data_IF_039099506697
#
_entry.id   IF_039099506697
#
_cell.length_a   1.000
_cell.length_b   1.000
_cell.length_c   1.000
_cell.angle_alpha   90.00
_cell.angle_beta   90.00
_cell.angle_gamma   90.00
#
_symmetry.space_group_name_H-M   'P 1'
#
loop_
_entity.id
_entity.type
_entity.pdbx_description
1 polymer ?
#
# COMPACT_ATOMS: atom_id res chain seq x y z
N UNK A 1 14.58 -20.11 24.64
CA UNK A 1 13.66 -19.07 23.73
C UNK A 1 13.36 -17.70 23.89
N UNK A 2 14.43 -17.02 23.82
CA UNK A 2 14.06 -15.59 23.84
C UNK A 2 12.97 -14.95 23.56
N UNK A 3 12.57 -13.83 24.12
CA UNK A 3 11.20 -13.21 24.26
C UNK A 3 10.74 -12.65 22.70
N UNK A 4 10.24 -12.97 21.58
CA UNK A 4 10.36 -12.70 20.29
C UNK A 4 9.16 -11.75 20.30
N UNK A 5 9.37 -10.27 19.99
CA UNK A 5 8.03 -9.32 19.55
C UNK A 5 7.38 -9.51 18.58
N UNK A 6 7.50 -10.45 17.82
CA UNK A 6 7.21 -10.92 16.78
C UNK A 6 5.41 -12.20 16.95
N UNK A 7 6.05 -12.78 17.86
CA UNK A 7 5.39 -14.00 18.27
C UNK A 7 4.54 -13.40 19.42
N UNK A 8 3.30 -13.92 19.24
CA UNK A 8 2.72 -14.00 20.88
C UNK A 8 2.21 -15.27 21.09
N UNK A 9 2.74 -15.79 21.85
CA UNK A 9 2.83 -17.42 22.72
C UNK A 9 1.38 -17.27 23.38
N UNK A 10 0.78 -18.67 22.80
CA UNK A 10 -0.84 -18.60 22.99
C UNK A 10 -0.84 -20.37 23.97
N UNK A 11 0.45 -20.82 24.42
CA UNK A 11 0.95 -21.90 24.93
C UNK A 11 1.25 -21.95 26.72
N UNK A 12 0.76 -20.23 26.85
CA UNK A 12 1.26 -20.01 28.73
C UNK A 12 -0.04 -18.88 28.57
N UNK A 13 -0.60 -19.40 30.01
CA UNK A 13 -1.14 -18.25 30.64
C UNK A 13 -0.44 -16.99 30.88
N UNK A 14 -0.99 -16.18 31.10
CA UNK A 14 -0.61 -14.84 32.00
C UNK A 14 -0.41 -15.30 33.03
N UNK A 15 -0.34 -16.29 34.01
CA UNK A 15 0.13 -16.48 35.64
C UNK A 15 1.34 -17.13 35.27
N UNK A 16 2.26 -17.17 33.96
CA UNK A 16 3.68 -18.75 33.62
C UNK A 16 2.91 -19.86 33.53
N UNK A 17 1.68 -20.20 33.63
CA UNK A 17 1.45 -21.59 33.48
C UNK A 17 1.83 -22.44 32.18
N UNK A 18 1.64 -23.39 32.01
CA UNK A 18 1.70 -23.98 30.36
C UNK A 18 -0.03 -24.83 29.98
N UNK A 19 -0.22 -24.18 29.22
CA UNK A 19 -1.94 -24.70 28.90
C UNK A 19 -1.21 -26.24 28.09
N UNK A 20 -2.42 -27.52 28.29
CA UNK A 20 -1.91 -28.76 28.01
C UNK A 20 -3.11 -29.20 27.28
N UNK A 21 -3.48 -28.02 26.30
CA UNK A 21 -4.78 -28.29 25.45
C UNK A 21 -4.12 -28.46 24.25
N UNK A 22 -4.75 -28.75 22.97
CA UNK A 22 -4.08 -28.81 21.56
C UNK A 22 -4.95 -27.82 20.57
N UNK A 23 -5.65 -26.73 21.61
CA UNK A 23 -6.59 -25.41 20.97
C UNK A 23 -5.85 -24.52 20.29
N UNK A 24 -4.60 -24.49 20.61
CA UNK A 24 -3.71 -23.38 20.48
C UNK A 24 -3.92 -22.34 18.89
N UNK A 25 -4.80 -23.32 17.70
CA UNK A 25 -4.96 -22.60 16.58
C UNK A 25 -6.18 -21.96 17.22
N UNK A 26 -7.25 -21.95 17.29
CA UNK A 26 -8.44 -21.72 17.78
C UNK A 26 -8.20 -19.89 18.98
N UNK A 27 -7.21 -20.39 19.89
CA UNK A 27 -6.56 -19.12 20.74
C UNK A 27 -5.67 -17.94 19.85
N UNK A 28 -5.40 -18.46 18.84
CA UNK A 28 -4.63 -17.45 17.74
C UNK A 28 -5.79 -16.71 16.40
N UNK A 29 -6.63 -17.35 16.43
CA UNK A 29 -8.12 -16.99 15.62
C UNK A 29 -8.55 -15.68 16.79
N UNK A 30 -8.87 -16.17 17.82
CA UNK A 30 -9.41 -15.31 19.14
C UNK A 30 -8.54 -13.69 19.36
N UNK A 31 -7.07 -13.88 19.37
CA UNK A 31 -6.39 -13.16 19.45
C UNK A 31 -6.36 -12.26 18.18
N UNK A 32 -6.08 -12.95 16.71
CA UNK A 32 -6.74 -12.33 15.82
C UNK A 32 -7.76 -11.27 15.77
N UNK A 33 -8.92 -11.93 16.05
CA UNK A 33 -10.05 -11.12 16.38
C UNK A 33 -10.04 -9.77 17.30
N UNK A 34 -9.75 -10.29 18.47
CA UNK A 34 -9.95 -9.57 19.53
C UNK A 34 -8.40 -8.36 19.98
N UNK A 35 -7.50 -8.80 19.50
CA UNK A 35 -5.88 -8.39 19.48
C UNK A 35 -5.68 -8.25 21.21
N UNK A 36 -6.56 -8.70 21.99
CA UNK A 36 -6.28 -8.34 23.45
C UNK A 36 -6.12 -9.98 24.02
N UNK A 37 -5.66 -10.20 25.21
CA UNK A 37 -5.83 -11.13 26.25
C UNK A 37 -7.33 -11.22 26.96
N UNK A 38 -8.21 -9.78 26.76
CA UNK A 38 -9.25 -9.89 27.56
C UNK A 38 -10.39 -10.95 26.96
N UNK A 39 -11.34 -11.51 27.86
CA UNK A 39 -12.05 -12.18 27.47
C UNK A 39 -11.94 -12.89 26.19
N UNK A 40 -10.48 -13.58 25.85
CA UNK A 40 -9.95 -14.37 25.19
C UNK A 40 -10.21 -16.17 24.83
N UNK A 41 -10.61 -16.46 26.25
CA UNK A 41 -10.70 -17.77 26.48
C UNK A 41 -12.48 -17.87 26.18
N UNK A 42 -13.47 -17.25 26.31
CA UNK A 42 -14.76 -17.01 26.04
C UNK A 42 -14.76 -17.04 24.64
N UNK A 43 -14.09 -16.24 23.89
CA UNK A 43 -14.06 -16.36 22.46
C UNK A 43 -13.26 -17.71 21.99
N UNK A 44 -12.65 -17.95 22.40
CA UNK A 44 -12.20 -19.51 22.34
C UNK A 44 -13.00 -20.69 21.94
N UNK A 45 -14.06 -20.51 23.41
CA UNK A 45 -15.01 -21.39 23.56
C UNK A 45 -16.12 -21.54 22.59
N UNK A 46 -16.60 -20.19 21.99
CA UNK A 46 -17.51 -19.90 21.13
C UNK A 46 -17.16 -20.24 19.40
N UNK A 47 -15.45 -20.69 18.77
CA UNK A 47 -15.10 -20.58 18.33
C UNK A 47 -15.40 -22.44 17.98
N UNK A 48 -14.83 -22.97 19.35
CA UNK A 48 -14.15 -24.42 19.64
C UNK A 48 -15.82 -25.14 19.35
N UNK A 49 -16.81 -24.61 20.13
CA UNK A 49 -18.08 -25.05 19.71
C UNK A 49 -18.64 -25.38 18.44
N UNK A 50 -18.17 -24.27 17.45
CA UNK A 50 -18.55 -24.45 16.00
C UNK A 50 -17.72 -25.44 15.54
N UNK A 51 -16.77 -26.15 16.02
CA UNK A 51 -15.46 -26.86 15.09
C UNK A 51 -16.27 -28.50 15.69
N UNK A 52 -16.15 -29.57 14.31
CA UNK A 52 -16.71 -30.57 14.64
C UNK A 52 -15.29 -31.43 15.20
N UNK A 53 -15.29 -32.04 16.32
CA UNK A 53 -14.50 -32.28 17.68
C UNK A 53 -15.05 -33.54 18.16
N UNK A 54 -13.97 -34.60 18.56
CA UNK A 54 -13.98 -35.93 19.12
C UNK A 54 -14.09 -35.37 20.50
N UNK A 55 -14.22 -36.32 21.56
CA UNK A 55 -13.75 -35.81 23.13
C UNK A 55 -11.89 -35.57 23.11
N UNK A 56 -11.56 -36.15 22.26
CA UNK A 56 -9.90 -36.32 22.39
C UNK A 56 -9.23 -35.50 21.57
N UNK A 57 -9.29 -34.43 21.42
CA UNK A 57 -9.19 -33.26 20.34
C UNK A 57 -7.57 -32.84 20.72
N UNK A 58 -7.06 -33.33 19.61
CA UNK A 58 -5.34 -33.35 19.46
C UNK A 58 -4.93 -32.27 18.67
N UNK A 59 -5.56 -30.80 18.28
CA UNK A 59 -5.92 -30.60 17.53
C UNK A 59 -6.16 -30.20 15.74
N UNK A 60 -6.13 -29.49 15.33
CA UNK A 60 -6.45 -29.29 13.92
C UNK A 60 -5.08 -29.76 12.93
N UNK A 61 -5.27 -30.62 11.97
CA UNK A 61 -4.24 -30.89 11.12
C UNK A 61 -4.02 -29.88 10.28
N UNK A 62 -2.65 -30.19 9.57
CA UNK A 62 -2.28 -28.66 8.34
C UNK A 62 -3.81 -29.36 7.11
N UNK A 63 -4.52 -30.52 7.04
CA UNK A 63 -4.69 -31.00 6.11
C UNK A 63 -6.04 -30.06 6.22
N UNK A 64 -6.82 -30.19 7.69
CA UNK A 64 -7.85 -29.33 7.42
C UNK A 64 -8.17 -28.01 8.07
N UNK A 65 -6.93 -27.49 7.79
CA UNK A 65 -6.78 -25.85 7.47
C UNK A 65 -8.17 -25.22 6.39
N UNK A 66 -8.11 -25.94 5.32
CA UNK A 66 -9.62 -25.24 4.15
C UNK A 66 -10.69 -25.59 4.90
N UNK A 67 -10.98 -26.45 5.69
CA UNK A 67 -12.08 -26.65 6.26
C UNK A 67 -12.66 -25.32 7.87
N UNK A 68 -11.22 -25.52 8.16
CA UNK A 68 -11.15 -24.22 9.46
C UNK A 68 -10.98 -22.57 8.90
N UNK A 69 -11.00 -22.51 7.68
CA UNK A 69 -10.70 -21.59 6.97
C UNK A 69 -12.25 -20.85 6.01
N UNK A 70 -12.86 -21.94 5.73
CA UNK A 70 -14.22 -22.11 5.20
C UNK A 70 -15.41 -21.95 6.37
N UNK A 71 -15.14 -22.29 7.99
CA UNK A 71 -15.73 -22.33 8.55
C UNK A 71 -16.12 -20.78 9.36
N UNK A 72 -14.54 -20.30 9.49
CA UNK A 72 -14.45 -19.42 10.42
C UNK A 72 -14.32 -18.35 9.28
N UNK A 73 -14.50 -17.87 7.46
CA UNK A 73 -14.22 -16.88 7.11
C UNK A 73 -12.92 -16.45 6.75
N UNK A 74 -12.03 -17.05 6.93
CA UNK A 74 -10.58 -16.02 7.28
C UNK A 74 -9.53 -17.14 6.63
N UNK A 75 -8.47 -15.97 5.84
CA UNK A 75 -7.31 -17.33 5.05
C UNK A 75 -6.42 -17.25 6.24
N UNK A 76 -5.61 -18.34 6.27
CA UNK A 76 -4.68 -18.83 6.99
C UNK A 76 -3.59 -18.73 6.52
N UNK A 77 -2.65 -18.62 6.56
CA UNK A 77 -1.18 -18.66 6.56
C UNK A 77 -0.06 -19.58 7.70
N UNK A 78 0.39 -20.65 7.26
CA UNK A 78 1.58 -21.11 8.41
C UNK A 78 2.76 -20.99 7.70
N UNK A 79 3.63 -20.30 8.97
CA UNK A 79 4.81 -20.74 8.72
C UNK A 79 5.44 -21.64 9.85
N UNK A 80 7.00 -21.92 9.24
CA UNK A 80 7.67 -22.70 10.61
C UNK A 80 8.80 -21.31 10.27
N UNK A 81 9.47 -21.60 11.36
CA UNK A 81 11.30 -21.00 11.68
C UNK A 81 12.20 -22.17 11.70
N UNK A 82 12.78 -22.26 10.88
CA UNK A 82 14.14 -22.97 10.58
C UNK A 82 15.17 -22.92 11.63
N UNK A 83 16.52 -24.01 11.97
CA UNK A 83 17.21 -23.52 12.95
C UNK A 83 18.11 -22.08 12.64
N UNK A 84 18.32 -21.79 11.40
CA UNK A 84 19.01 -20.82 10.61
C UNK A 84 18.30 -19.82 10.54
N UNK A 85 17.00 -19.69 11.06
CA UNK A 85 15.80 -18.47 11.56
C UNK A 85 15.55 -17.95 9.73
N UNK A 86 15.41 -18.99 9.17
CA UNK A 86 15.21 -18.44 7.61
C UNK A 86 13.25 -19.44 7.93
N UNK A 87 12.23 -17.94 8.21
CA UNK A 87 10.75 -18.50 7.90
C UNK A 87 10.56 -19.31 6.34
N UNK A 88 9.83 -20.59 6.50
CA UNK A 88 9.36 -21.53 5.35
C UNK A 88 7.98 -20.92 5.73
N UNK A 89 7.46 -21.13 4.66
CA UNK A 89 5.98 -21.25 4.34
C UNK A 89 5.64 -22.65 4.23
N UNK A 90 4.97 -23.16 5.31
CA UNK A 90 4.19 -24.69 5.33
C UNK A 90 2.63 -24.93 4.62
N UNK A 91 2.23 -24.06 4.52
CA UNK A 91 0.94 -23.64 3.99
C UNK A 91 0.23 -22.16 4.18
N UNK A 92 -0.34 -22.08 2.59
CA UNK A 92 -0.42 -20.83 2.32
C UNK A 92 -2.31 -20.75 1.72
N UNK A 93 -2.86 -20.29 2.39
CA UNK A 93 -4.34 -20.31 2.01
C UNK A 93 -4.49 -19.94 0.45
N UNK A 94 -5.33 -21.16 -0.48
CA UNK A 94 -5.52 -20.41 -1.74
C UNK A 94 -6.90 -19.41 -1.85
N UNK A 95 -7.57 -19.37 -1.12
CA UNK A 95 -8.92 -18.41 -0.40
C UNK A 95 -8.20 -17.34 -0.34
N UNK A 96 -8.89 -16.47 -0.99
CA UNK A 96 -8.73 -14.46 -0.84
C UNK A 96 -9.98 -14.52 0.61
N UNK A 97 -10.26 -14.22 1.07
CA UNK A 97 -10.95 -13.89 2.09
C UNK A 97 -10.56 -12.13 2.61
N UNK A 98 -11.71 -11.23 3.24
CA UNK A 98 -11.04 -10.23 3.40
C UNK A 98 -10.26 -10.26 4.94
N UNK A 99 -10.00 -11.30 5.40
CA UNK A 99 -9.23 -10.99 6.68
C UNK A 99 -8.21 -12.41 6.36
N UNK A 100 -7.22 -12.03 6.93
CA UNK A 100 -5.95 -13.03 6.52
C UNK A 100 -5.17 -13.22 8.27
N UNK A 101 -5.13 -14.09 8.45
CA UNK A 101 -4.04 -14.73 9.88
C UNK A 101 -3.19 -14.97 9.18
N UNK A 102 -1.66 -14.83 9.74
CA UNK A 102 -0.07 -15.31 10.00
C UNK A 102 -0.24 -15.96 11.09
N UNK A 103 0.38 -17.84 11.04
CA UNK A 103 0.54 -18.13 12.28
C UNK A 103 2.01 -19.09 12.01
N UNK A 104 2.65 -19.21 13.51
CA UNK A 104 4.02 -19.61 13.59
C UNK A 104 3.71 -20.97 14.21
N UNK A 105 4.08 -22.13 13.26
CA UNK A 105 3.96 -23.87 13.87
C UNK A 105 5.56 -24.08 14.26
N UNK A 106 5.28 -24.74 15.05
CA UNK A 106 6.68 -24.61 16.10
C UNK A 106 6.70 -25.90 17.25
N UNK A 107 7.11 -27.17 16.63
CA UNK A 107 6.59 -28.61 17.12
C UNK A 107 4.83 -28.92 16.46
N UNK A 108 4.56 -29.16 17.52
CA UNK A 108 3.03 -29.50 17.47
C UNK A 108 1.97 -28.05 18.37
N UNK A 109 2.58 -27.20 18.15
CA UNK A 109 2.03 -26.28 18.72
C UNK A 109 2.18 -25.16 17.91
N UNK A 110 1.35 -23.88 17.97
CA UNK A 110 1.09 -23.00 17.46
C UNK A 110 1.22 -21.69 17.76
N UNK A 111 1.09 -20.45 17.20
CA UNK A 111 1.46 -18.94 17.76
C UNK A 111 0.90 -17.79 16.81
N UNK A 112 0.43 -16.87 17.03
CA UNK A 112 -0.36 -15.79 16.11
C UNK A 112 0.76 -14.60 15.78
N UNK A 113 1.71 -14.46 14.42
CA UNK A 113 1.94 -13.70 14.20
C UNK A 113 1.93 -12.41 14.46
N UNK A 114 2.16 -11.39 14.41
CA UNK A 114 1.93 -10.53 14.99
C UNK A 114 2.07 -9.24 13.34
N UNK A 115 3.22 -9.82 12.81
CA UNK A 115 4.16 -9.41 12.02
C UNK A 115 4.97 -10.20 11.07
N UNK A 116 4.81 -9.96 9.87
CA UNK A 116 5.65 -11.23 9.47
C UNK A 116 7.02 -10.86 9.25
N UNK A 117 7.23 -9.45 8.70
CA UNK A 117 9.03 -9.14 8.67
C UNK A 117 9.44 -8.85 9.63
N UNK A 118 8.35 -8.81 10.90
CA UNK A 118 9.53 -8.84 12.47
C UNK A 118 9.84 -10.33 12.57
N UNK A 119 8.93 -11.37 11.84
CA UNK A 119 9.06 -12.98 12.02
C UNK A 119 10.36 -13.64 11.53
N UNK A 120 10.42 -13.08 10.16
CA UNK A 120 11.15 -13.58 8.63
C UNK A 120 12.71 -13.22 8.97
N UNK A 121 12.63 -11.78 10.08
CA UNK A 121 14.10 -11.57 10.43
C UNK A 121 14.85 -11.71 8.95
N UNK A 122 14.37 -10.94 7.41
CA UNK A 122 14.96 -11.05 6.65
C UNK A 122 14.34 -9.77 5.77
N UNK A 123 14.61 -9.12 5.10
CA UNK A 123 13.95 -7.57 4.63
C UNK A 123 14.81 -7.43 3.50
N UNK A 124 13.90 -7.78 2.47
CA UNK A 124 13.94 -7.20 0.78
C UNK A 124 14.43 -5.76 0.90
N UNK A 125 14.87 -5.37 -0.02
CA UNK A 125 15.14 -4.31 -0.95
C UNK A 125 13.83 -3.87 -1.33
N UNK A 126 12.80 -3.09 -2.25
CA UNK A 126 11.89 -2.62 -2.48
C UNK A 126 12.13 -2.23 -4.17
N UNK A 127 13.56 -1.95 -4.41
CA UNK A 127 14.03 -1.46 -5.73
C UNK A 127 14.75 -2.45 -6.20
N UNK A 128 15.61 -3.43 -5.49
CA UNK A 128 16.67 -4.61 -6.38
C UNK A 128 16.45 -5.76 -5.04
N UNK A 129 16.65 -7.04 -5.41
CA UNK A 129 17.10 -8.78 -5.12
C UNK A 129 17.90 -8.27 -3.40
N UNK A 130 18.42 -7.50 -2.91
CA UNK A 130 19.49 -7.27 -2.03
C UNK A 130 18.61 -7.96 -0.62
N UNK A 131 18.86 -8.92 0.13
CA UNK A 131 18.25 -9.14 1.52
C UNK A 131 18.93 -9.28 2.24
N UNK A 132 18.39 -8.95 3.50
CA UNK A 132 19.55 -9.33 4.64
C UNK A 132 18.76 -9.28 5.95
N UNK A 133 19.73 -9.33 7.00
CA UNK A 133 19.15 -9.99 8.39
C UNK A 133 18.50 -8.87 9.01
N UNK A 134 19.05 -7.44 8.89
CA UNK A 134 18.54 -6.50 9.84
C UNK A 134 17.73 -5.31 9.21
N UNK A 135 16.87 -4.75 9.39
CA UNK A 135 16.00 -3.20 9.08
C UNK A 135 17.23 -2.22 9.02
N UNK A 136 18.35 -2.10 10.03
CA UNK A 136 18.93 -0.75 10.08
C UNK A 136 19.82 -1.00 8.75
N UNK A 137 20.51 -2.39 8.06
CA UNK A 137 21.25 -2.85 6.80
C UNK A 137 20.55 -2.23 5.48
N UNK A 138 19.04 -2.81 6.07
CA UNK A 138 18.07 -2.50 4.49
C UNK A 138 17.92 -1.00 4.60
N UNK A 139 17.96 0.13 6.09
CA UNK A 139 17.67 1.39 5.62
C UNK A 139 18.76 2.11 4.87
N UNK A 140 20.34 1.58 5.50
CA UNK A 140 21.60 2.01 4.81
C UNK A 140 21.56 1.44 3.34
N UNK A 141 21.35 -0.05 3.05
CA UNK A 141 21.50 -0.12 1.69
C UNK A 141 19.89 0.36 0.43
N UNK A 142 19.23 0.68 1.12
CA UNK A 142 18.20 1.91 0.20
C UNK A 142 18.58 3.29 0.08
N UNK A 143 19.02 3.55 0.91
CA UNK A 143 19.64 5.39 0.61
C UNK A 143 20.58 5.75 -0.58
N UNK A 144 21.45 3.95 -0.52
CA UNK A 144 22.76 3.69 -1.68
C UNK A 144 22.12 2.71 -2.70
N UNK A 145 20.72 2.51 -3.07
CA UNK A 145 20.59 1.45 -3.76
C UNK A 145 20.72 2.32 -5.32
N UNK A 146 21.51 1.24 -6.36
CA UNK A 146 21.36 1.65 -7.54
C UNK A 146 19.94 1.59 -8.73
N UNK A 147 19.27 0.03 -8.23
CA UNK A 147 18.28 0.51 -9.07
C UNK A 147 17.30 1.18 -8.34
N UNK A 148 17.14 1.45 -7.23
CA UNK A 148 16.47 3.25 -7.04
C UNK A 148 16.42 4.01 -8.12
N UNK A 149 15.19 4.12 -8.71
CA UNK A 149 14.97 5.50 -9.58
C UNK A 149 15.28 7.02 -8.89
N UNK A 150 16.78 7.24 -8.91
CA UNK A 150 16.71 8.42 -8.41
C UNK A 150 16.13 9.33 -9.60
N UNK A 151 15.20 10.32 -9.99
CA UNK A 151 15.32 11.02 -10.83
C UNK A 151 16.49 12.35 -10.63
N UNK A 152 17.25 12.00 -11.52
CA UNK A 152 18.57 12.63 -11.48
C UNK A 152 18.62 13.45 -12.82
N UNK A 153 17.72 14.80 -12.52
CA UNK A 153 17.46 15.84 -13.41
C UNK A 153 19.13 16.19 -13.72
N UNK A 154 19.29 16.08 -15.02
CA UNK A 154 20.31 16.22 -15.75
C UNK A 154 20.51 18.03 -15.43
N UNK A 155 21.70 17.80 -14.38
CA UNK A 155 21.48 19.07 -14.11
C UNK A 155 22.76 19.92 -15.12
N UNK A 156 22.77 20.56 -16.07
CA UNK A 156 23.40 21.45 -16.70
C UNK A 156 23.41 22.74 -16.30
N UNK A 157 24.32 24.06 -16.75
CA UNK A 157 24.48 24.96 -16.76
C UNK A 157 23.62 25.36 -17.93
N UNK A 158 22.44 25.76 -17.27
CA UNK A 158 20.95 26.66 -18.75
C UNK A 158 22.14 27.57 -19.25
N UNK A 159 22.42 26.99 -20.28
CA UNK A 159 23.20 28.33 -21.18
C UNK A 159 21.93 29.51 -21.51
N UNK A 160 21.78 30.34 -21.15
CA UNK A 160 20.68 31.46 -21.75
C UNK A 160 20.43 30.91 -23.08
N UNK A 161 19.57 31.07 -23.39
CA UNK A 161 19.32 31.13 -24.93
C UNK A 161 19.34 32.69 -25.51
N UNK A 162 20.14 32.61 -27.14
CA UNK A 162 19.97 34.18 -27.24
C UNK A 162 18.66 34.28 -27.51
N UNK A 163 18.21 35.41 -27.44
CA UNK A 163 17.36 36.60 -27.77
C UNK A 163 17.08 36.34 -29.27
N UNK A 164 15.88 36.35 -29.72
CA UNK A 164 15.16 36.26 -30.87
C UNK A 164 16.06 37.78 -31.59
N UNK A 165 16.04 38.95 -31.16
CA UNK A 165 16.77 40.22 -31.32
C UNK A 165 18.21 39.78 -31.83
N UNK A 166 19.15 38.94 -30.96
CA UNK A 166 20.11 38.63 -31.27
C UNK A 166 20.53 38.09 -32.33
N UNK A 167 20.07 37.07 -32.05
CA UNK A 167 19.97 35.86 -33.52
C UNK A 167 19.45 36.82 -34.67
N UNK A 168 18.42 37.73 -34.77
CA UNK A 168 18.12 38.46 -36.04
C UNK A 168 19.18 39.48 -35.96
N UNK A 169 19.88 40.45 -35.19
CA UNK A 169 21.15 40.74 -35.32
C UNK A 169 22.42 40.24 -36.32
N UNK A 170 22.46 38.84 -35.70
CA UNK A 170 23.92 37.87 -36.18
C UNK A 170 23.61 37.61 -37.25
N UNK A 171 21.91 38.06 -37.86
CA UNK A 171 21.42 37.27 -39.23
C UNK A 171 21.84 38.32 -40.31
N UNK A 172 21.48 39.50 -39.70
CA UNK A 172 21.75 41.18 -40.58
C UNK A 172 21.91 42.54 -39.89
N UNK A 173 22.73 42.80 -39.70
CA UNK A 173 23.05 44.07 -38.77
C UNK A 173 21.69 45.16 -39.30
N UNK A 174 21.46 44.96 -40.27
CA UNK A 174 20.53 45.74 -40.81
C UNK A 174 18.67 45.62 -40.21
N UNK A 175 18.97 44.39 -39.79
CA UNK A 175 17.78 44.06 -38.89
C UNK A 175 17.34 44.06 -37.22
N UNK A 176 18.35 45.33 -36.61
CA UNK A 176 18.48 45.53 -35.16
C UNK A 176 17.51 46.44 -35.08
N UNK A 177 16.40 45.76 -33.81
CA UNK A 177 15.30 46.34 -33.54
C UNK A 177 15.90 47.23 -32.12
N UNK A 178 15.33 48.97 -32.48
CA UNK A 178 15.33 49.48 -31.07
C UNK A 178 15.06 48.43 -29.61
N UNK A 179 15.98 49.23 -28.39
CA UNK A 179 15.40 48.50 -27.24
C UNK A 179 14.39 48.67 -27.06
N UNK A 180 13.92 50.16 -27.02
CA UNK A 180 12.47 50.21 -26.62
C UNK A 180 11.07 49.54 -27.44
N UNK A 181 11.96 48.99 -28.29
CA UNK A 181 10.54 48.01 -29.26
C UNK A 181 10.40 46.53 -29.14
N UNK A 182 11.54 45.94 -28.06
CA UNK A 182 11.99 44.68 -28.38
C UNK A 182 10.77 44.03 -27.40
N UNK A 183 10.48 44.59 -26.36
CA UNK A 183 9.72 44.32 -25.42
C UNK A 183 8.28 44.83 -25.31
N UNK A 184 7.24 44.28 -25.60
CA UNK A 184 5.75 45.24 -25.34
C UNK A 184 5.71 45.47 -23.97
N UNK A 185 5.68 46.93 -23.30
CA UNK A 185 6.14 47.17 -21.88
C UNK A 185 4.96 47.07 -21.21
N UNK A 186 3.81 46.53 -21.42
CA UNK A 186 2.44 46.28 -21.08
C UNK A 186 2.10 45.12 -21.33
N UNK A 187 2.23 43.92 -21.05
CA UNK A 187 1.34 42.34 -20.91
C UNK A 187 0.66 41.95 -19.67
N UNK A 188 -0.58 41.70 -19.91
CA UNK A 188 -1.05 40.94 -18.43
C UNK A 188 -0.47 39.15 -19.12
N UNK A 189 -0.02 38.87 -18.14
CA UNK A 189 0.21 37.30 -17.95
C UNK A 189 -0.96 37.06 -16.94
N UNK A 190 -1.55 35.91 -17.49
CA UNK A 190 -2.92 35.18 -16.52
C UNK A 190 -2.56 33.75 -16.38
N UNK A 191 -1.97 33.80 -15.34
CA UNK A 191 -1.73 32.38 -14.53
C UNK A 191 -3.15 32.02 -13.78
N UNK A 192 -3.39 30.36 -14.83
CA UNK A 192 -4.25 29.87 -14.50
C UNK A 192 -4.57 28.41 -14.50
N UNK A 193 -4.14 28.43 -12.76
CA UNK A 193 -4.32 27.35 -11.99
C UNK A 193 -5.17 26.76 -11.71
N UNK A 194 -5.52 25.24 -12.33
CA UNK A 194 -6.57 24.70 -12.28
C UNK A 194 -6.46 23.62 -11.40
N UNK A 195 -7.08 23.91 -10.12
CA UNK A 195 -7.82 23.35 -8.83
C UNK A 195 -8.23 21.60 -9.46
N UNK A 196 -7.55 20.80 -9.11
CA UNK A 196 -7.91 19.26 -9.44
C UNK A 196 -8.81 18.92 -8.39
N UNK A 197 -10.40 18.33 -8.35
CA UNK A 197 -10.90 18.79 -6.79
C UNK A 197 -11.52 16.83 -6.82
N UNK A 198 -10.84 15.87 -6.10
CA UNK A 198 -11.40 14.33 -6.25
C UNK A 198 -13.17 14.57 -6.15
N UNK A 199 -13.27 13.80 -7.58
CA UNK A 199 -14.77 13.71 -7.76
C UNK A 199 -14.86 12.93 -6.31
N UNK A 200 -16.43 12.94 -6.02
CA UNK A 200 -17.17 11.73 -5.13
C UNK A 200 -17.25 10.74 -5.83
N UNK A 201 -17.02 9.48 -5.08
CA UNK A 201 -17.29 8.09 -6.33
C UNK A 201 -18.57 7.72 -6.43
N UNK A 202 -19.81 8.54 -6.26
CA UNK A 202 -21.59 8.39 -6.50
C UNK A 202 -21.87 9.35 -7.33
N UNK A 203 -21.04 10.00 -8.47
CA UNK A 203 -21.78 10.25 -9.46
C UNK A 203 -22.44 9.70 -10.44
N UNK A 204 -23.71 9.69 -10.75
CA UNK A 204 -24.68 8.72 -11.46
C UNK A 204 -24.14 8.81 -12.69
N UNK A 205 -23.00 9.40 -13.45
CA UNK A 205 -22.65 9.66 -14.65
C UNK A 205 -21.44 8.75 -15.68
N UNK A 206 -21.26 7.42 -14.51
CA UNK A 206 -19.83 6.64 -15.22
C UNK A 206 -20.69 5.15 -15.37
N UNK A 207 -21.99 4.94 -15.48
CA UNK A 207 -22.87 3.99 -16.54
C UNK A 207 -22.61 4.39 -17.88
N UNK A 208 -22.04 4.68 -18.96
CA UNK A 208 -21.92 5.16 -20.29
C UNK A 208 -20.95 5.51 -21.24
N UNK A 209 -20.42 3.89 -21.58
CA UNK A 209 -19.62 4.38 -22.37
C UNK A 209 -17.91 4.59 -22.72
N UNK A 210 -16.29 3.81 -23.42
CA UNK A 210 -15.29 4.96 -23.11
C UNK A 210 -14.76 5.50 -24.72
N UNK A 211 -15.05 6.69 -24.87
CA UNK A 211 -14.80 7.38 -25.01
C UNK A 211 -15.25 8.84 -25.67
N UNK A 212 -15.14 9.92 -24.25
CA UNK A 212 -15.24 11.53 -24.27
C UNK A 212 -14.77 12.06 -23.40
N UNK A 213 -13.81 12.79 -23.21
CA UNK A 213 -13.53 13.67 -21.92
C UNK A 213 -14.31 15.29 -23.02
N UNK A 214 -15.24 15.20 -22.48
CA UNK A 214 -16.37 16.33 -22.10
C UNK A 214 -15.52 17.48 -20.92
N UNK A 215 -15.61 18.85 -21.35
CA UNK A 215 -15.13 19.55 -20.61
C UNK A 215 -15.94 20.10 -20.41
N UNK A 216 -16.87 19.73 -19.39
CA UNK A 216 -18.17 21.13 -18.90
C UNK A 216 -17.13 22.49 -18.82
N UNK A 217 -17.44 23.34 -19.67
CA UNK A 217 -17.46 24.77 -18.96
C UNK A 217 -18.94 25.35 -18.59
N UNK A 218 -18.77 25.05 -18.18
CA UNK A 218 -20.88 25.77 -17.32
C UNK A 218 -20.52 25.74 -16.12
N UNK A 219 -20.05 26.35 -15.33
CA UNK A 219 -20.32 26.86 -14.11
C UNK A 219 -19.70 28.67 -13.81
N UNK A 220 -18.86 29.23 -14.63
CA UNK A 220 -18.52 30.75 -14.56
C UNK A 220 -19.10 31.73 -15.06
N UNK A 221 -20.37 31.37 -16.15
CA UNK A 221 -20.81 32.39 -16.95
C UNK A 221 -22.13 33.17 -15.70
N UNK A 222 -22.90 32.72 -14.66
CA UNK A 222 -23.73 32.63 -13.49
C UNK A 222 -23.14 34.03 -13.12
N UNK A 223 -21.86 34.56 -12.46
CA UNK A 223 -21.44 35.40 -11.24
C UNK A 223 -20.75 36.56 -12.44
N UNK A 224 -20.78 36.24 -13.72
CA UNK A 224 -20.42 38.08 -14.30
C UNK A 224 -21.73 38.06 -15.19
N UNK A 225 -23.05 38.43 -14.85
CA UNK A 225 -24.06 39.56 -15.69
C UNK A 225 -24.31 39.35 -17.55
N UNK A 226 -23.75 38.22 -17.93
CA UNK A 226 -23.90 37.97 -19.34
C UNK A 226 -25.00 37.40 -19.79
N UNK A 227 -25.86 38.30 -20.61
CA UNK A 227 -26.66 37.37 -21.00
C UNK A 227 -26.91 36.56 -22.37
N UNK A 228 -27.03 35.35 -22.57
CA UNK A 228 -26.86 33.79 -23.19
C UNK A 228 -27.55 34.44 -24.56
N UNK A 229 -27.76 35.48 -25.23
CA UNK A 229 -28.76 35.78 -26.54
C UNK A 229 -27.34 35.99 -27.46
N UNK A 230 -25.83 35.78 -27.66
CA UNK A 230 -24.75 36.39 -28.28
C UNK A 230 -24.12 35.29 -28.42
N UNK A 231 -24.16 33.83 -28.44
CA UNK A 231 -23.36 33.06 -29.01
C UNK A 231 -23.36 32.67 -30.11
N UNK A 232 -22.91 33.38 -31.12
CA UNK A 232 -22.87 32.90 -32.49
C UNK A 232 -22.06 31.43 -32.89
N UNK A 233 -22.71 30.74 -33.93
CA UNK A 233 -21.81 29.29 -33.86
C UNK A 233 -20.62 29.73 -34.50
N UNK A 234 -19.61 28.87 -34.16
CA UNK A 234 -18.28 28.39 -35.00
C UNK A 234 -17.96 27.40 -34.80
N UNK A 235 -18.19 26.72 -35.44
CA UNK A 235 -17.60 24.68 -35.49
C UNK A 235 -16.41 24.44 -36.43
N UNK A 236 -15.47 24.22 -35.22
CA UNK A 236 -14.35 23.68 -35.56
C UNK A 236 -14.41 22.33 -35.67
#
# INVERSE_FOLDING_TARGET
FKKSKANIRLHRHPNGTLYKDSICLFRALAYHQLQTFQNLEDRVDQLIQKWPREDDFSGVPLSQIPEFEEMHDISVNVFSLNEDRKAECVYKSVKSYQDQMNINLFQNHCSYITSLAKYSKKYKCRNCDYITKRVTDLKRHEKTCRDATFLQFPGGYHKPQTTLFEDLEAFDSALSVPEGDRYITHFACFDYEAMLFPLPLNHPSLFGSPSTFLFQSVYVAMLMGFNPRNVLSMRI
#
